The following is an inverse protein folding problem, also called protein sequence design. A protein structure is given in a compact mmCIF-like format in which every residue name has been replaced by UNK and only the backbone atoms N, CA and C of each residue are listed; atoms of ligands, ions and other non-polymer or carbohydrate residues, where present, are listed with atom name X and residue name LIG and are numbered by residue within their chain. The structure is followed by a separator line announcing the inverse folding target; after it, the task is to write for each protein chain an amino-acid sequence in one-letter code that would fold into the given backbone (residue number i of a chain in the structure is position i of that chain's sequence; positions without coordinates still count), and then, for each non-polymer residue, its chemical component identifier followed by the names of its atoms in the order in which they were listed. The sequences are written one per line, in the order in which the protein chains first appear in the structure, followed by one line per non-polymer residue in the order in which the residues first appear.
data_IF_390771750492
#
_entry.id   IF_390771750492
#
_cell.length_a   1.000
_cell.length_b   1.000
_cell.length_c   1.000
_cell.angle_alpha   90.00
_cell.angle_beta   90.00
_cell.angle_gamma   90.00
#
_symmetry.space_group_name_H-M   'P 1'
#
loop_
_entity.id
_entity.type
_entity.pdbx_description
1 polymer ?
#
# COMPACT_ATOMS: atom_id res chain seq x y z
N UNK A 1 -17.69 46.74 33.47
CA UNK A 1 -18.27 45.18 34.02
C UNK A 1 -19.25 44.47 32.85
N UNK A 2 -20.29 45.03 32.18
CA UNK A 2 -21.12 43.96 31.35
C UNK A 2 -20.37 44.08 30.18
N UNK A 3 -19.57 45.10 29.81
CA UNK A 3 -18.83 44.55 28.12
C UNK A 3 -17.76 43.34 28.26
N UNK A 4 -17.16 43.47 29.52
CA UNK A 4 -16.48 41.96 29.56
C UNK A 4 -16.67 41.13 30.35
N UNK A 5 -17.81 40.91 30.63
CA UNK A 5 -18.93 39.14 30.74
C UNK A 5 -19.21 39.08 29.26
N UNK A 6 -19.90 39.69 28.23
CA UNK A 6 -20.30 39.45 26.60
C UNK A 6 -18.71 39.46 26.10
N UNK A 7 -17.62 39.99 26.38
CA UNK A 7 -16.68 38.99 25.81
C UNK A 7 -16.33 38.04 25.87
N UNK A 8 -16.58 37.67 27.49
CA UNK A 8 -16.01 36.31 28.12
C UNK A 8 -17.25 35.17 27.54
N UNK A 9 -18.33 35.87 27.36
CA UNK A 9 -19.31 34.50 26.70
C UNK A 9 -19.38 34.13 25.40
N UNK A 10 -18.63 35.51 24.43
CA UNK A 10 -18.65 35.16 22.88
C UNK A 10 -17.59 34.32 22.78
N UNK A 11 -16.52 34.66 23.38
CA UNK A 11 -15.11 33.65 23.48
C UNK A 11 -15.79 32.40 23.75
N UNK A 12 -16.34 32.18 24.51
CA UNK A 12 -16.65 30.80 24.81
C UNK A 12 -17.40 29.65 24.21
N UNK A 13 -18.56 30.81 23.54
CA UNK A 13 -19.61 30.44 22.68
C UNK A 13 -18.31 30.11 21.21
N UNK A 14 -17.86 30.58 21.27
CA UNK A 14 -16.82 30.81 19.84
C UNK A 14 -16.18 29.02 19.80
N UNK A 15 -15.45 29.36 21.14
CA UNK A 15 -14.60 28.04 21.48
C UNK A 15 -15.72 26.65 21.92
N UNK A 16 -16.67 27.08 22.19
CA UNK A 16 -17.75 26.06 22.33
C UNK A 16 -17.89 25.12 20.11
N UNK A 17 -18.35 26.20 19.84
CA UNK A 17 -18.59 25.72 18.49
C UNK A 17 -17.39 25.44 17.47
N UNK A 18 -15.79 25.60 17.97
CA UNK A 18 -15.00 25.56 16.94
C UNK A 18 -14.35 23.88 17.64
N UNK A 19 -14.51 23.70 18.55
CA UNK A 19 -14.41 22.28 19.25
C UNK A 19 -14.50 21.01 18.43
N UNK A 20 -15.76 20.94 17.92
CA UNK A 20 -16.38 19.38 17.23
C UNK A 20 -15.67 19.61 16.00
N UNK A 21 -15.91 20.65 15.49
CA UNK A 21 -15.16 21.20 13.93
C UNK A 21 -13.93 20.74 14.32
N UNK A 22 -12.69 20.87 15.06
CA UNK A 22 -11.44 20.50 15.33
C UNK A 22 -11.59 18.78 15.54
N UNK A 23 -12.53 18.71 16.47
CA UNK A 23 -12.40 16.96 16.65
C UNK A 23 -12.70 16.49 15.57
N UNK A 24 -13.61 16.74 14.32
CA UNK A 24 -13.67 16.30 13.16
C UNK A 24 -12.05 16.04 12.42
N UNK A 25 -11.66 16.95 12.53
CA UNK A 25 -10.46 17.03 11.50
C UNK A 25 -9.84 15.91 11.96
N UNK A 26 -9.37 15.87 13.80
CA UNK A 26 -8.40 15.42 14.07
C UNK A 26 -8.69 13.80 14.10
N UNK A 27 -10.00 13.61 13.77
CA UNK A 27 -10.51 12.07 13.30
C UNK A 27 -9.87 11.70 11.96
N UNK A 28 -10.12 12.37 10.71
CA UNK A 28 -9.60 12.17 9.69
C UNK A 28 -8.68 12.55 9.27
N UNK A 29 -7.66 13.40 9.75
CA UNK A 29 -6.17 12.75 9.94
C UNK A 29 -5.52 11.93 10.67
N UNK A 30 -6.37 11.05 11.76
CA UNK A 30 -5.82 10.11 11.91
C UNK A 30 -6.51 9.18 11.14
N UNK A 31 -7.55 8.93 10.78
CA UNK A 31 -7.73 8.03 9.44
C UNK A 31 -6.75 7.92 8.57
N UNK A 32 -6.41 9.10 7.43
CA UNK A 32 -5.67 9.39 7.05
C UNK A 32 -4.12 8.83 7.34
N UNK A 33 -3.50 8.84 8.48
CA UNK A 33 -2.09 8.53 8.77
C UNK A 33 -2.42 7.27 9.29
N UNK A 34 -3.24 6.59 9.80
CA UNK A 34 -3.54 4.86 9.66
C UNK A 34 -4.02 4.30 8.38
N UNK A 35 -4.60 4.74 7.04
CA UNK A 35 -4.50 4.74 6.13
C UNK A 35 -2.93 4.26 5.14
N UNK A 36 -2.21 5.40 5.09
CA UNK A 36 -1.02 5.57 4.84
C UNK A 36 -0.11 4.78 5.60
N UNK A 37 0.13 4.18 6.70
CA UNK A 37 0.33 3.39 7.21
C UNK A 37 0.31 2.20 6.48
N UNK A 38 -1.18 1.73 6.41
CA UNK A 38 -1.64 0.26 5.92
C UNK A 38 -1.16 0.37 4.42
N UNK A 39 -0.95 1.21 3.97
CA UNK A 39 -0.57 1.08 2.61
C UNK A 39 1.18 0.73 2.32
N UNK A 40 1.72 1.83 3.05
CA UNK A 40 2.78 1.37 3.42
C UNK A 40 3.60 -0.45 4.07
N UNK A 41 2.87 -0.81 4.89
CA UNK A 41 3.07 -2.26 5.23
C UNK A 41 2.52 -3.23 4.26
N UNK A 42 1.60 -2.65 3.42
CA UNK A 42 1.23 -3.68 2.09
C UNK A 42 2.21 -3.86 0.99
N UNK A 43 2.75 -2.43 0.84
CA UNK A 43 4.00 -2.04 -0.80
C UNK A 43 5.29 -2.86 0.59
N UNK A 44 5.75 -2.63 1.60
CA UNK A 44 6.42 -3.75 2.08
C UNK A 44 5.94 -5.28 1.74
N UNK A 45 5.14 -6.05 1.97
CA UNK A 45 4.90 -7.51 2.03
C UNK A 45 4.72 -7.55 0.46
N UNK A 46 4.67 -6.72 -0.45
CA UNK A 46 4.42 -7.18 -2.06
C UNK A 46 5.64 -7.02 -2.78
N UNK A 47 6.62 -6.26 -2.31
CA UNK A 47 8.05 -6.02 -2.34
C UNK A 47 8.99 -6.68 -1.20
N UNK A 48 8.31 -7.51 -0.36
CA UNK A 48 9.34 -7.87 0.37
C UNK A 48 10.35 -8.37 -0.27
N UNK A 49 10.07 -9.82 -1.63
CA UNK A 49 10.77 -10.32 -1.88
C UNK A 49 11.32 -10.00 -3.12
N UNK A 50 11.27 -8.93 -3.53
CA UNK A 50 12.20 -7.61 -4.73
C UNK A 50 13.02 -7.28 -4.33
N UNK A 51 13.76 -6.68 -5.52
CA UNK A 51 15.33 -5.88 -5.51
C UNK A 51 14.84 -4.72 -4.34
N UNK A 52 13.54 -3.98 -4.83
CA UNK A 52 13.15 -3.15 -4.25
C UNK A 52 12.21 -3.26 -3.45
N UNK A 53 11.85 -3.28 -2.15
CA UNK A 53 11.28 -3.42 -1.11
C UNK A 53 10.91 -3.14 -0.67
N UNK A 54 10.37 -1.73 -1.10
CA UNK A 54 9.65 -0.93 -0.38
C UNK A 54 9.95 -0.29 0.71
N UNK A 55 11.80 0.70 0.65
CA UNK A 55 11.80 1.01 1.85
C UNK A 55 11.02 2.16 2.09
N UNK A 56 11.46 2.73 3.79
CA UNK A 56 10.55 3.84 4.26
C UNK A 56 10.80 5.33 3.60
N UNK A 57 11.75 5.82 3.29
CA UNK A 57 12.20 7.08 2.19
C UNK A 57 11.21 6.53 1.28
N UNK A 58 10.88 5.53 0.27
CA UNK A 58 9.74 5.39 -0.60
C UNK A 58 8.89 5.71 -0.23
N UNK A 59 8.08 5.83 0.94
CA UNK A 59 6.72 5.96 1.64
C UNK A 59 6.43 7.43 1.66
N UNK A 60 7.33 8.04 2.14
CA UNK A 60 6.93 9.86 2.05
C UNK A 60 6.53 10.34 0.33
N UNK A 61 5.50 10.12 0.12
CA UNK A 61 5.34 10.97 -1.29
C UNK A 61 6.16 12.36 -1.70
N UNK A 62 5.88 12.78 -0.89
CA UNK A 62 6.75 14.10 -0.84
C UNK A 62 8.40 14.32 -1.24
N UNK A 63 8.90 13.15 -0.83
CA UNK A 63 10.10 12.81 -1.70
C UNK A 63 10.68 11.97 -2.58
N UNK A 64 9.26 11.57 -3.65
CA UNK A 64 9.61 10.91 -4.88
C UNK A 64 10.08 11.88 -6.16
N UNK A 65 11.31 11.88 -5.84
CA UNK A 65 11.54 12.74 -7.47
C UNK A 65 11.20 12.03 -8.78
N UNK A 66 11.30 10.80 -9.03
CA UNK A 66 10.72 10.02 -9.77
C UNK A 66 9.53 9.60 -9.97
N UNK A 67 9.29 9.41 -11.35
CA UNK A 67 8.31 8.45 -11.36
C UNK A 67 8.72 7.07 -12.39
N UNK A 68 8.64 6.47 -11.33
CA UNK A 68 9.24 4.93 -11.85
C UNK A 68 8.28 4.04 -11.71
N UNK A 69 8.08 2.68 -12.36
CA UNK A 69 7.06 1.71 -11.89
C UNK A 69 7.09 1.54 -10.37
N UNK A 70 7.88 1.80 -9.26
CA UNK A 70 7.77 1.55 -8.02
C UNK A 70 6.89 2.69 -7.47
N UNK A 71 7.02 3.91 -7.58
CA UNK A 71 6.85 5.08 -7.12
C UNK A 71 5.09 5.51 -7.59
N UNK A 72 5.28 4.67 -9.09
CA UNK A 72 3.42 4.40 -9.05
C UNK A 72 2.60 3.52 -8.54
N UNK A 73 3.29 2.47 -7.71
CA UNK A 73 2.72 1.42 -6.96
C UNK A 73 2.52 1.79 -6.01
N UNK A 74 3.59 2.93 -5.26
CA UNK A 74 3.66 3.45 -3.50
C UNK A 74 2.28 4.64 -3.59
N UNK A 75 2.27 5.25 -4.89
CA UNK A 75 1.26 6.77 -5.11
C UNK A 75 -0.17 5.36 -4.85
N UNK A 76 -0.02 4.62 -6.20
CA UNK A 76 -1.54 3.75 -5.85
C UNK A 76 -1.75 2.98 -4.51
N UNK A 77 -1.21 2.50 -4.12
CA UNK A 77 -1.30 1.60 -2.29
C UNK A 77 -1.64 2.70 -1.48
N UNK A 78 -0.98 3.82 -1.17
CA UNK A 78 -0.70 4.89 -0.41
C UNK A 78 -2.25 5.67 -0.45
N UNK A 79 -2.87 6.00 -1.69
CA UNK A 79 -4.38 6.26 -1.65
C UNK A 79 -5.40 5.16 -1.68
N UNK A 80 -5.16 4.02 -2.16
CA UNK A 80 -6.10 2.97 -1.72
C UNK A 80 -6.43 2.76 -0.09
N UNK A 81 -4.95 2.74 0.55
CA UNK A 81 -4.80 2.83 1.97
C UNK A 81 -5.65 3.94 2.64
N UNK A 82 -5.58 4.68 2.44
CA UNK A 82 -6.56 6.11 2.96
C UNK A 82 -7.66 6.09 2.37
N UNK A 83 -8.38 5.46 1.27
CA UNK A 83 -9.58 5.15 0.75
C UNK A 83 -10.20 4.12 1.57
N UNK A 84 -9.62 3.21 1.70
CA UNK A 84 -10.00 1.85 2.62
C UNK A 84 -10.54 2.50 3.92
N UNK A 85 -9.50 2.95 4.58
CA UNK A 85 -9.49 3.33 6.31
C UNK A 85 -10.52 4.48 6.44
N UNK A 86 -11.02 5.32 5.56
CA UNK A 86 -12.05 6.22 5.49
C UNK A 86 -13.08 5.37 5.02
N UNK A 87 -13.60 4.96 4.22
CA UNK A 87 -14.43 4.30 3.88
C UNK A 87 -15.23 3.24 5.45
N UNK A 88 -13.88 2.54 5.83
CA UNK A 88 -14.06 1.06 6.53
C UNK A 88 -14.68 2.20 8.06
N UNK A 89 -13.83 3.15 8.30
CA UNK A 89 -14.37 4.08 9.58
C UNK A 89 -15.52 4.45 9.89
N UNK A 90 -16.08 5.25 8.27
CA UNK A 90 -17.56 5.10 8.17
C UNK A 90 -18.21 4.45 8.18
N UNK A 91 -18.14 3.16 7.80
CA UNK A 91 -19.21 1.73 8.02
C UNK A 91 -19.24 1.87 9.29
N UNK A 92 -18.03 1.47 10.12
CA UNK A 92 -18.28 1.48 11.73
C UNK A 92 -18.68 2.77 12.89
N UNK A 93 -18.81 3.64 11.90
CA UNK A 93 -19.52 4.97 12.50
C UNK A 93 -18.28 5.72 13.45
N UNK A 94 -17.21 5.58 13.01
CA UNK A 94 -16.16 6.35 13.57
C UNK A 94 -16.25 7.51 13.11
N UNK A 95 -16.65 8.15 11.79
CA UNK A 95 -16.55 9.47 11.56
C UNK A 95 -17.88 9.96 11.26
N UNK A 96 -17.92 11.11 11.74
CA UNK A 96 -19.60 11.96 11.93
C UNK A 96 -19.31 12.22 10.19
N UNK A 97 -20.52 12.90 10.42
CA UNK A 97 -21.50 13.29 8.55
C UNK A 97 -21.17 12.49 7.66
N UNK A 98 -21.09 11.05 7.79
CA UNK A 98 -21.06 9.51 6.94
C UNK A 98 -21.83 8.65 7.93
N UNK A 99 -22.41 7.26 7.01
CA UNK A 99 -22.30 6.26 7.13
C UNK A 99 -22.89 5.53 5.99
N UNK A 100 -23.39 3.99 6.14
CA UNK A 100 -23.50 3.02 5.06
C UNK A 100 -24.67 3.76 3.74
N UNK A 101 -23.62 3.34 2.77
CA UNK A 101 -24.43 3.70 1.33
C UNK A 101 -25.80 2.99 1.25
N UNK A 102 -27.05 3.75 1.51
CA UNK A 102 -28.31 3.21 1.23
C UNK A 102 -28.96 3.52 -0.31
N UNK A 103 -28.17 3.77 -1.16
CA UNK A 103 -28.43 4.41 -2.23
C UNK A 103 -29.30 3.25 -3.30
N UNK A 104 -29.15 1.88 -3.07
CA UNK A 104 -29.40 0.65 -3.44
C UNK A 104 -30.92 0.30 -2.44
N UNK A 105 -31.01 0.67 -1.32
CA UNK A 105 -31.75 -0.26 -0.11
C UNK A 105 -33.27 -0.48 -0.78
N UNK A 106 -33.66 -1.88 -0.56
CA UNK A 106 -34.75 -1.65 -0.85
C UNK A 106 -35.09 -2.32 -2.56
N UNK A 107 -33.93 -1.80 -3.39
CA UNK A 107 -34.11 -2.21 -5.00
C UNK A 107 -33.82 -3.35 -5.23
N UNK A 108 -34.26 -4.41 -6.31
CA UNK A 108 -33.90 -5.89 -6.79
C UNK A 108 -32.80 -5.86 -7.39
N UNK A 109 -31.76 -6.77 -6.97
CA UNK A 109 -30.56 -6.59 -7.24
C UNK A 109 -30.65 -8.18 -8.87
N UNK A 110 -31.34 -8.51 -8.29
CA UNK A 110 -31.93 -10.17 -9.14
C UNK A 110 -32.41 -11.04 -8.98
N UNK A 111 -33.13 -12.35 -9.32
CA UNK A 111 -33.93 -12.99 -8.78
C UNK A 111 -33.60 -13.55 -7.18
N UNK A 112 -34.84 -13.02 -6.63
CA UNK A 112 -34.31 -13.35 -4.72
C UNK A 112 -34.12 -13.10 -3.94
N UNK A 113 -33.14 -11.90 -4.63
CA UNK A 113 -32.22 -11.23 -3.52
C UNK A 113 -32.76 -9.94 -3.78
N UNK A 114 -32.55 -8.67 -2.65
CA UNK A 114 -33.02 -7.33 -2.55
C UNK A 114 -31.59 -6.97 -2.05
N UNK A 115 -31.37 -5.19 -2.69
CA UNK A 115 -30.37 -4.57 -1.70
C UNK A 115 -30.58 -4.41 -0.64
N UNK A 116 -29.80 -4.21 0.22
CA UNK A 116 -30.17 -4.06 1.78
C UNK A 116 -29.02 -4.17 3.02
N UNK A 117 -29.10 -3.57 4.23
CA UNK A 117 -28.41 -3.76 4.84
C UNK A 117 -27.23 -2.94 4.63
N UNK A 118 -26.09 -2.52 5.16
CA UNK A 118 -24.59 -1.67 5.36
C UNK A 118 -23.84 -1.84 4.50
N UNK A 119 -23.92 -1.17 3.11
CA UNK A 119 -22.90 -0.48 1.64
C UNK A 119 -22.16 -0.12 2.30
N UNK A 120 -20.95 -0.38 2.09
CA UNK A 120 -19.60 0.20 2.68
C UNK A 120 -19.51 1.77 1.56
N UNK A 121 -19.68 3.23 2.25
CA UNK A 121 -20.36 4.02 1.79
C UNK A 121 -18.53 5.19 1.00
N UNK A 122 -18.30 4.11 -0.60
CA UNK A 122 -16.77 4.18 -0.88
C UNK A 122 -16.58 5.46 -1.49
N UNK A 123 -18.19 6.13 -2.15
CA UNK A 123 -17.62 6.74 -2.70
C UNK A 123 -16.76 8.84 -1.45
N UNK A 124 -17.99 8.30 -0.18
CA UNK A 124 -17.18 9.29 0.32
C UNK A 124 -15.71 8.98 0.71
N UNK A 125 -15.11 7.71 0.83
CA UNK A 125 -13.83 7.66 1.17
C UNK A 125 -12.97 7.69 -0.14
N UNK A 126 -13.60 7.83 -1.13
CA UNK A 126 -12.99 8.50 -2.14
C UNK A 126 -12.65 9.88 -2.52
N UNK A 127 -13.76 10.47 -1.72
CA UNK A 127 -13.60 12.02 -1.96
C UNK A 127 -12.81 12.48 -0.89
N UNK A 128 -12.84 12.06 0.37
CA UNK A 128 -12.14 12.32 1.24
C UNK A 128 -10.20 12.10 1.07
N UNK A 129 -10.20 11.34 0.43
CA UNK A 129 -9.06 10.30 0.10
C UNK A 129 -7.99 11.42 -0.83
N UNK A 130 -9.27 11.55 -2.48
CA UNK A 130 -8.76 12.33 -2.65
C UNK A 130 -8.38 14.25 -2.42
N UNK A 131 -9.33 14.52 -1.90
CA UNK A 131 -8.64 16.10 -1.05
C UNK A 131 -7.56 15.98 -0.34
N UNK A 132 -7.21 14.64 0.29
CA UNK A 132 -6.01 14.78 1.10
C UNK A 132 -4.62 14.11 0.52
N UNK A 133 -4.77 13.15 -0.51
CA UNK A 133 -3.96 12.61 -0.93
C UNK A 133 -3.27 13.66 -2.37
N UNK A 134 -4.13 13.90 -3.14
CA UNK A 134 -4.04 14.60 -4.00
C UNK A 134 -3.39 16.40 -3.98
N UNK A 135 -4.07 16.57 -3.05
CA UNK A 135 -3.63 17.77 -2.42
C UNK A 135 -1.92 18.03 -2.23
N UNK A 136 -1.65 16.86 -1.89
CA UNK A 136 0.22 16.68 -1.66
C UNK A 136 0.77 17.27 -3.39
N UNK A 137 0.48 16.53 -4.64
CA UNK A 137 0.71 17.05 -5.72
C UNK A 137 0.67 18.29 -6.35
N UNK A 138 1.36 19.35 -5.75
CA UNK A 138 1.32 20.59 -6.40
C UNK A 138 1.49 21.15 -7.38
N UNK A 139 2.36 20.51 -7.80
CA UNK A 139 3.09 20.20 -9.48
C UNK A 139 2.50 20.76 -10.53
N UNK A 140 2.71 21.10 -11.46
CA UNK A 140 2.20 20.96 -12.84
C UNK A 140 3.00 20.16 -13.93
N UNK A 141 3.76 19.47 -13.75
CA UNK A 141 4.63 18.71 -14.17
C UNK A 141 3.91 17.14 -14.52
N UNK A 142 4.58 16.89 -15.70
CA UNK A 142 4.29 15.18 -15.99
C UNK A 142 4.14 14.39 -14.74
N UNK A 143 4.85 14.43 -14.22
CA UNK A 143 5.09 13.59 -12.86
C UNK A 143 3.94 14.02 -11.89
N UNK A 144 3.32 15.11 -12.06
CA UNK A 144 2.13 15.16 -10.79
C UNK A 144 0.95 14.50 -11.76
N UNK A 145 0.92 14.89 -12.67
CA UNK A 145 -0.39 14.53 -13.93
C UNK A 145 -0.19 12.95 -13.49
N UNK A 146 1.10 12.32 -13.91
CA UNK A 146 1.21 10.52 -13.44
C UNK A 146 1.11 10.08 -11.86
N UNK A 147 1.35 10.85 -11.03
CA UNK A 147 1.46 10.49 -9.84
C UNK A 147 -0.50 10.92 -9.26
N UNK A 148 -0.88 12.12 -10.10
CA UNK A 148 -2.60 11.89 -9.83
C UNK A 148 -3.48 10.74 -10.32
N UNK A 149 -2.94 10.08 -11.93
CA UNK A 149 -3.31 9.45 -11.84
C UNK A 149 -3.39 7.66 -11.42
N UNK A 150 -1.88 7.63 -10.95
CA UNK A 150 -2.01 6.95 -10.34
C UNK A 150 -3.11 6.41 -8.93
N UNK A 151 -2.69 7.71 -8.00
CA UNK A 151 -3.52 7.88 -6.63
C UNK A 151 -5.24 7.29 -6.90
N UNK A 152 -5.69 7.32 -8.49
CA UNK A 152 -6.75 7.36 -8.69
C UNK A 152 -6.78 5.45 -9.05
N UNK A 153 -6.05 5.55 -9.56
CA UNK A 153 -5.98 4.11 -10.16
C UNK A 153 -5.88 3.15 -8.72
N UNK A 154 -5.71 3.56 -7.53
CA UNK A 154 -5.51 2.99 -6.39
C UNK A 154 -6.91 3.33 -6.05
N UNK A 155 -7.28 4.30 -5.81
CA UNK A 155 -8.79 4.37 -5.54
C UNK A 155 -9.85 3.65 -5.99
N UNK A 156 -9.70 3.14 -7.31
CA UNK A 156 -10.51 2.10 -8.08
C UNK A 156 -9.82 0.95 -7.87
N UNK A 157 -8.62 0.53 -7.24
CA UNK A 157 -8.32 -0.89 -7.02
C UNK A 157 -9.38 -1.32 -5.58
N UNK A 158 -9.36 -0.32 -4.81
CA UNK A 158 -10.66 -0.30 -3.98
C UNK A 158 -11.99 -0.92 -4.06
N UNK A 159 -12.82 -0.08 -4.87
CA UNK A 159 -14.00 -0.47 -5.83
C UNK A 159 -13.79 -1.96 -6.55
N UNK A 160 -13.04 -1.62 -7.25
CA UNK A 160 -12.89 -3.01 -7.99
C UNK A 160 -12.77 -4.66 -7.02
N UNK A 161 -12.03 -4.39 -6.14
CA UNK A 161 -12.13 -5.36 -4.94
C UNK A 161 -13.26 -5.93 -4.01
N UNK A 162 -14.12 -5.19 -4.12
CA UNK A 162 -15.37 -5.09 -3.43
C UNK A 162 -16.25 -6.59 -3.42
N UNK A 163 -16.57 -6.71 -2.01
CA UNK A 163 -17.22 -8.00 -2.44
C UNK A 163 -18.39 -7.94 -1.65
N UNK A 164 -19.28 -8.60 -2.92
CA UNK A 164 -21.21 -8.59 -2.28
C UNK A 164 -20.97 -9.85 -1.05
N UNK A 165 -22.23 -9.50 -0.05
CA UNK A 165 -22.09 -10.21 0.89
C UNK A 165 -23.78 -10.00 1.40
N UNK A 166 -24.20 -11.56 1.46
CA UNK A 166 -25.68 -11.86 1.30
C UNK A 166 -26.05 -11.95 2.55
N UNK A 167 -26.78 -12.13 3.48
CA UNK A 167 -27.85 -12.99 4.43
C UNK A 167 -29.33 -13.26 3.64
N UNK A 168 -29.36 -14.47 4.31
CA UNK A 168 -30.75 -15.36 3.90
C UNK A 168 -31.72 -14.71 4.93
N UNK A 169 -32.86 -14.97 4.11
CA UNK A 169 -34.32 -14.73 5.72
C UNK A 169 -35.32 -15.63 4.81
N UNK A 170 -35.12 -16.89 5.56
CA UNK A 170 -36.29 -18.18 4.93
C UNK A 170 -36.32 -18.88 6.35
N UNK A 171 -37.28 -19.50 6.05
CA UNK A 171 -37.35 -19.88 7.57
C UNK A 171 -36.62 -21.16 7.64
N UNK A 172 -35.86 -22.09 8.40
CA UNK A 172 -35.30 -22.75 8.81
C UNK A 172 -33.76 -22.98 7.58
N UNK A 173 -33.44 -21.41 7.37
CA UNK A 173 -32.03 -21.54 6.91
C UNK A 173 -32.19 -20.90 5.51
N UNK A 174 -33.45 -21.13 4.56
CA UNK A 174 -33.75 -21.17 3.61
C UNK A 174 -33.39 -20.52 3.12
N UNK A 175 -32.57 -19.74 2.15
CA UNK A 175 -32.20 -19.01 1.10
C UNK A 175 -33.46 -18.16 -0.05
N UNK A 176 -34.45 -18.65 -0.26
CA UNK A 176 -36.00 -18.60 -1.13
C UNK A 176 -35.33 -16.63 -1.05
N UNK A 177 -35.16 -15.85 -0.49
CA UNK A 177 -34.91 -14.23 -0.16
C UNK A 177 -34.07 -13.97 0.59
N UNK A 178 -32.93 -13.45 -0.04
CA UNK A 178 -32.17 -12.72 0.50
C UNK A 178 -31.66 -11.29 0.59
N UNK A 179 -31.31 -10.73 1.54
CA UNK A 179 -30.33 -9.43 1.31
C UNK A 179 -29.05 -8.87 1.05
N UNK A 180 -28.72 -8.27 0.36
CA UNK A 180 -27.37 -8.23 -0.12
C UNK A 180 -26.69 -6.87 -0.11
N UNK A 181 -25.02 -7.15 0.58
CA UNK A 181 -24.78 -5.40 0.24
C UNK A 181 -23.29 -5.26 -0.41
N UNK A 182 -22.76 -4.41 -0.69
CA UNK A 182 -21.30 -4.68 -0.80
C UNK A 182 -20.55 -4.39 0.35
N UNK A 183 -19.45 -4.52 0.40
CA UNK A 183 -18.46 -4.95 1.70
C UNK A 183 -16.95 -4.97 1.45
N UNK A 184 -15.85 -3.68 1.61
CA UNK A 184 -14.80 -3.79 1.58
C UNK A 184 -14.04 -5.18 1.75
N UNK A 185 -13.06 -5.66 0.78
CA UNK A 185 -12.18 -6.90 0.30
C UNK A 185 -11.15 -6.41 2.32
N UNK A 186 -10.47 -7.80 2.29
CA UNK A 186 -9.50 -7.49 3.09
C UNK A 186 -8.25 -6.69 1.74
N UNK A 187 -7.53 -5.66 2.62
CA UNK A 187 -6.65 -4.69 1.77
C UNK A 187 -5.54 -5.54 1.56
N UNK A 188 -5.02 -6.65 1.71
CA UNK A 188 -4.17 -7.80 0.79
C UNK A 188 -5.01 -8.41 -0.11
N UNK A 189 -6.33 -7.92 -0.92
CA UNK A 189 -6.83 -8.57 -1.76
C UNK A 189 -6.69 -7.18 -2.50
N UNK A 190 -6.67 -5.86 -2.60
CA UNK A 190 -6.20 -5.01 -3.11
C UNK A 190 -4.77 -4.50 -3.38
N UNK A 191 -4.06 -4.93 -2.34
CA UNK A 191 -2.63 -4.89 -2.81
C UNK A 191 -2.16 -6.12 -3.81
N UNK A 192 -2.66 -7.16 -3.81
CA UNK A 192 -2.51 -8.49 -4.81
C UNK A 192 -3.22 -7.98 -6.28
N UNK A 193 -3.96 -7.21 -6.31
CA UNK A 193 -4.76 -6.45 -7.69
C UNK A 193 -3.56 -5.80 -8.13
N UNK A 194 -3.25 -4.77 -7.35
CA UNK A 194 -2.33 -3.61 -7.88
C UNK A 194 -0.91 -4.16 -8.01
N UNK A 195 -0.67 -5.48 -7.02
CA UNK A 195 0.59 -5.82 -7.92
C UNK A 195 0.71 -6.62 -9.33
N UNK A 196 -0.95 -7.17 -9.68
CA UNK A 196 -0.63 -7.62 -10.74
C UNK A 196 -0.77 -6.30 -12.13
N UNK A 197 -1.53 -5.19 -11.67
CA UNK A 197 -1.36 -4.25 -12.68
C UNK A 197 0.07 -3.60 -12.46
N UNK A 198 0.58 -3.45 -11.39
CA UNK A 198 2.49 -2.91 -11.38
C UNK A 198 3.13 -4.20 -12.41
N UNK A 199 2.80 -5.07 -12.62
CA UNK A 199 3.32 -6.26 -13.36
C UNK A 199 3.26 -5.78 -15.59
N UNK A 200 2.11 -5.29 -15.28
CA UNK A 200 1.66 -4.84 -16.21
C UNK A 200 1.15 -3.25 -16.77
N UNK A 201 2.41 -2.24 -15.72
CA UNK A 201 2.46 -1.12 -15.52
C UNK A 201 3.09 -0.30 -17.07
N UNK A 202 2.10 0.93 -18.06
CA UNK A 202 2.76 1.47 -19.02
C UNK A 202 3.75 2.61 -18.65
N UNK A 203 4.80 2.46 -19.74
CA UNK A 203 5.67 3.89 -20.00
C UNK A 203 4.80 4.32 -20.88
N UNK A 204 4.90 6.06 -20.23
CA UNK A 204 4.47 7.00 -20.96
C UNK A 204 5.72 7.79 -21.72
N UNK A 205 5.56 7.60 -23.21
CA UNK A 205 6.65 7.74 -23.74
C UNK A 205 5.88 9.57 -24.39
N UNK A 206 6.32 10.25 -23.77
CA UNK A 206 6.42 11.40 -23.64
C UNK A 206 7.78 12.29 -25.17
N UNK A 207 6.95 12.49 -25.83
CA UNK A 207 8.32 12.97 -26.94
C UNK A 207 9.24 13.97 -26.60
N UNK A 208 10.83 13.66 -26.55
CA UNK A 208 11.60 14.83 -25.28
C UNK A 208 11.52 15.73 -27.20
N UNK A 209 10.61 15.66 -28.19
CA UNK A 209 10.89 16.57 -29.38
C UNK A 209 9.77 17.67 -29.20
N UNK A 210 8.60 16.99 -28.10
CA UNK A 210 8.00 18.67 -27.81
C UNK A 210 7.83 19.13 -26.44
N UNK A 211 8.66 18.35 -25.38
CA UNK A 211 9.22 18.67 -24.27
C UNK A 211 10.66 20.26 -24.68
N UNK A 212 11.05 20.03 -25.87
CA UNK A 212 11.80 21.04 -26.25
C UNK A 212 11.27 22.14 -26.82
N UNK A 213 10.23 21.44 -27.10
CA UNK A 213 9.47 23.19 -28.46
C UNK A 213 8.80 23.86 -27.46
N UNK A 214 9.47 24.18 -25.86
CA UNK A 214 9.26 25.28 -25.02
C UNK A 214 8.35 25.66 -24.92
N UNK A 215 6.54 25.38 -25.12
CA UNK A 215 5.15 25.82 -24.59
C UNK A 215 4.77 24.61 -23.34
N UNK A 216 4.65 25.28 -22.22
CA UNK A 216 4.16 24.50 -21.20
C UNK A 216 2.77 23.61 -21.30
N UNK A 217 1.60 24.67 -22.14
CA UNK A 217 0.42 24.58 -22.91
C UNK A 217 0.77 23.03 -23.74
N UNK A 218 1.75 23.15 -24.90
CA UNK A 218 1.15 21.86 -25.47
C UNK A 218 1.71 20.61 -24.66
N UNK A 219 3.03 20.31 -24.08
CA UNK A 219 3.21 19.20 -22.95
C UNK A 219 2.25 18.59 -22.36
N UNK A 220 1.27 19.75 -21.72
CA UNK A 220 0.14 19.64 -20.69
C UNK A 220 -0.90 18.96 -21.49
N UNK A 221 -1.01 18.91 -22.85
CA UNK A 221 -2.13 18.75 -23.94
C UNK A 221 -1.46 17.43 -24.09
N UNK A 222 -0.53 17.46 -24.21
CA UNK A 222 0.15 16.15 -24.92
C UNK A 222 -0.06 15.17 -23.82
N UNK A 223 0.16 15.32 -22.57
CA UNK A 223 0.23 14.51 -21.68
C UNK A 223 -1.47 13.90 -21.42
N UNK A 224 -2.42 14.87 -21.32
CA UNK A 224 -3.75 14.43 -21.47
C UNK A 224 -4.46 13.76 -21.98
N UNK A 225 -3.75 14.06 -23.88
CA UNK A 225 -4.01 12.87 -24.47
C UNK A 225 -3.56 11.56 -24.51
N UNK A 226 -2.46 11.53 -24.08
CA UNK A 226 -2.16 10.20 -23.69
C UNK A 226 -2.57 9.47 -22.61
N UNK A 227 -2.99 10.26 -21.58
CA UNK A 227 -3.76 9.68 -20.34
C UNK A 227 -4.82 9.10 -20.77
N UNK A 228 -5.79 10.27 -21.59
CA UNK A 228 -7.00 9.94 -21.72
C UNK A 228 -6.88 8.49 -22.85
N UNK A 229 -5.91 8.06 -23.54
CA UNK A 229 -5.84 6.84 -24.30
C UNK A 229 -5.77 5.39 -23.22
N UNK A 230 -5.20 5.83 -21.52
CA UNK A 230 -4.93 4.39 -20.94
C UNK A 230 -6.34 4.10 -19.87
N UNK A 231 -6.49 3.03 -19.92
CA UNK A 231 -7.55 2.89 -18.85
C UNK A 231 -7.20 3.36 -17.34
N UNK A 232 -7.99 3.90 -16.64
CA UNK A 232 -7.52 4.43 -15.27
C UNK A 232 -7.64 3.61 -14.02
N UNK A 233 -7.85 2.41 -14.43
CA UNK A 233 -7.63 1.15 -13.86
C UNK A 233 -5.67 0.50 -13.68
N UNK A 234 -5.46 0.96 -14.60
CA UNK A 234 -3.44 0.82 -15.26
C UNK A 234 -2.89 1.84 -14.41
N UNK A 235 -1.60 1.19 -14.01
CA UNK A 235 -0.51 2.02 -13.55
C UNK A 235 0.11 2.95 -14.34
N UNK A 236 0.80 3.80 -14.70
CA UNK A 236 1.65 4.31 -15.59
C UNK A 236 3.19 5.04 -14.66
N UNK A 237 4.20 5.19 -15.58
CA UNK A 237 5.33 5.55 -15.08
C UNK A 237 6.39 6.60 -16.02
N UNK A 238 6.96 7.18 -15.81
CA UNK A 238 8.01 8.08 -17.02
C UNK A 238 9.20 7.57 -17.02
N UNK A 239 9.81 6.70 -16.09
CA UNK A 239 11.40 6.25 -15.97
C UNK A 239 11.34 4.81 -15.93
N UNK A 240 12.09 4.36 -16.24
CA UNK A 240 13.06 3.29 -15.63
C UNK A 240 13.30 3.19 -14.68
N UNK A 241 13.13 2.08 -13.92
CA UNK A 241 13.69 1.51 -12.66
C UNK A 241 15.28 1.62 -12.53
N UNK A 242 15.50 2.43 -11.27
CA UNK A 242 17.04 2.25 -11.71
C UNK A 242 17.36 0.41 -10.70
N UNK A 243 18.97 0.74 -10.55
CA UNK A 243 20.07 -0.84 -10.03
C UNK A 243 19.15 -0.85 -8.77
N UNK A 244 18.41 -1.86 -8.50
CA UNK A 244 18.50 -1.65 -6.42
C UNK A 244 19.53 -2.81 -6.00
N UNK A 245 20.48 -3.31 -7.42
CA UNK A 245 20.92 -4.53 -6.73
C UNK A 245 22.30 -3.64 -5.86
N UNK A 246 22.48 -2.83 -5.80
CA UNK A 246 23.96 -1.99 -5.37
C UNK A 246 23.19 -0.76 -3.96
N UNK A 247 23.48 -0.87 -2.84
CA UNK A 247 23.25 0.58 -1.93
C UNK A 247 23.47 1.80 -2.70
N UNK A 248 22.55 2.37 -2.61
CA UNK A 248 22.46 3.89 -3.14
C UNK A 248 21.36 4.87 -2.10
N UNK A 249 22.02 5.75 -1.56
CA UNK A 249 21.46 6.30 -0.40
C UNK A 249 20.74 7.75 -0.78
N UNK A 250 20.58 8.23 -2.25
CA UNK A 250 20.21 9.32 -3.04
C UNK A 250 18.81 8.69 -3.45
N UNK A 251 18.55 7.17 -4.14
CA UNK A 251 17.65 6.36 -4.22
C UNK A 251 16.95 5.67 -2.91
N UNK A 252 17.64 5.59 -1.73
CA UNK A 252 16.59 4.73 -0.58
C UNK A 252 17.03 4.08 -0.76
N UNK A 253 17.62 2.90 -1.34
CA UNK A 253 18.41 1.60 -2.09
C UNK A 253 18.82 0.72 -1.24
N UNK A 254 18.92 0.05 -0.29
CA UNK A 254 19.80 -0.98 0.75
C UNK A 254 20.32 -1.43 -0.17
N UNK A 255 20.10 -2.19 -1.55
CA UNK A 255 20.53 -3.05 -2.26
C UNK A 255 20.47 -4.22 -2.07
N UNK A 256 20.88 -5.52 -2.48
CA UNK A 256 20.44 -6.96 -2.19
C UNK A 256 21.52 -7.62 -0.96
N UNK A 257 22.65 -7.28 -0.89
CA UNK A 257 23.82 -7.61 -0.38
C UNK A 257 23.42 -8.01 1.19
N UNK A 258 23.11 -9.13 1.64
CA UNK A 258 23.14 -9.63 2.89
C UNK A 258 21.49 -9.57 3.50
N UNK A 259 20.65 -9.63 2.56
CA UNK A 259 19.13 -9.34 2.45
C UNK A 259 19.23 -11.02 2.33
N UNK A 260 17.70 -11.51 3.02
CA UNK A 260 17.23 -12.92 3.53
C UNK A 260 16.25 -13.16 2.27
N UNK A 261 16.53 -14.74 1.71
CA UNK A 261 16.05 -15.25 0.90
C UNK A 261 15.75 -16.80 0.57
N UNK A 262 14.38 -16.97 0.31
CA UNK A 262 13.85 -18.56 0.64
C UNK A 262 14.31 -19.11 -0.57
N UNK A 263 14.64 -20.41 -0.09
CA UNK A 263 15.54 -21.28 -0.96
C UNK A 263 14.44 -22.59 -1.25
N UNK A 264 14.30 -23.40 -0.14
CA UNK A 264 12.90 -24.13 -0.45
C UNK A 264 12.33 -23.80 1.26
N UNK A 265 11.15 -24.43 0.90
CA UNK A 265 9.94 -24.68 1.89
C UNK A 265 8.39 -24.87 1.60
N UNK A 266 7.68 -25.36 2.09
CA UNK A 266 6.48 -26.20 1.91
C UNK A 266 5.33 -24.82 2.07
N UNK A 267 4.64 -24.42 1.14
CA UNK A 267 3.66 -23.63 0.86
C UNK A 267 4.65 -22.22 0.26
N UNK A 268 4.92 -21.95 -0.18
CA UNK A 268 6.02 -20.77 -0.84
C UNK A 268 5.17 -20.93 -1.80
N UNK A 269 5.04 -19.50 -2.40
CA UNK A 269 4.35 -19.10 -3.31
C UNK A 269 5.51 -18.61 -4.40
N UNK A 270 5.38 -18.26 -5.79
CA UNK A 270 6.10 -18.56 -6.86
C UNK A 270 6.90 -17.45 -6.84
N UNK A 271 6.76 -16.44 -6.12
CA UNK A 271 7.50 -15.07 -5.67
C UNK A 271 8.62 -15.51 -4.95
N UNK A 272 8.32 -16.26 -3.52
CA UNK A 272 9.22 -16.57 -2.94
C UNK A 272 10.00 -17.86 -2.97
N UNK A 273 10.24 -18.42 -3.90
CA UNK A 273 10.69 -19.82 -4.57
C UNK A 273 11.82 -18.59 -5.61
N UNK A 274 11.70 -17.82 -6.14
CA UNK A 274 12.51 -17.38 -7.13
C UNK A 274 12.97 -15.67 -6.60
N UNK A 275 13.18 -15.87 -4.70
CA UNK A 275 14.08 -14.61 -4.15
C UNK A 275 14.90 -15.23 -4.28
N UNK A 276 15.79 -16.05 -3.74
CA UNK A 276 17.34 -16.13 -4.04
C UNK A 276 17.95 -15.52 -5.44
N UNK A 277 17.45 -16.38 -6.36
CA UNK A 277 17.63 -15.96 -8.05
C UNK A 277 17.44 -14.87 -8.13
N UNK A 278 16.75 -13.90 -8.13
CA UNK A 278 15.84 -12.17 -7.92
C UNK A 278 16.97 -11.54 -7.34
N UNK A 279 17.29 -11.63 -5.63
CA UNK A 279 18.01 -11.04 -5.22
C UNK A 279 19.41 -11.17 -5.05
N UNK A 280 19.76 -12.26 -5.25
CA UNK A 280 21.50 -12.51 -4.95
C UNK A 280 21.97 -12.78 -6.43
N UNK A 281 21.37 -13.96 -7.54
CA UNK A 281 22.02 -14.39 -8.06
C UNK A 281 21.83 -13.75 -9.44
N UNK A 282 20.92 -12.64 -9.33
CA UNK A 282 20.57 -11.60 -10.89
C UNK A 282 21.42 -10.70 -10.29
N UNK A 283 21.95 -10.09 -8.93
CA UNK A 283 22.24 -9.28 -8.53
C UNK A 283 24.07 -9.65 -8.16
N UNK A 284 25.00 -10.54 -8.91
CA UNK A 284 26.04 -11.16 -8.81
C UNK A 284 26.49 -11.70 -7.69
N UNK A 285 25.36 -11.71 -6.71
CA UNK A 285 25.86 -12.88 -5.22
C UNK A 285 25.83 -13.94 -5.27
N UNK A 286 26.17 -14.54 -4.32
CA UNK A 286 26.01 -16.01 -4.38
C UNK A 286 24.96 -16.08 -3.06
N UNK A 287 24.32 -17.12 -2.77
CA UNK A 287 23.24 -17.41 -1.22
C UNK A 287 24.59 -18.43 -0.51
N UNK A 288 24.25 -17.41 1.16
CA UNK A 288 25.32 -18.30 2.19
C UNK A 288 24.07 -18.65 2.76
N UNK A 289 24.64 -19.95 3.26
CA UNK A 289 23.58 -20.07 4.70
C UNK A 289 24.17 -19.40 5.78
N UNK A 290 22.97 -18.97 6.73
CA UNK A 290 23.47 -18.62 7.83
C UNK A 290 23.44 -19.38 9.07
N UNK A 291 23.59 -20.18 9.87
CA UNK A 291 22.65 -20.40 10.51
C UNK A 291 22.46 -19.57 12.38
N UNK A 292 21.37 -19.31 12.86
CA UNK A 292 20.96 -18.60 14.04
C UNK A 292 20.87 -19.18 15.01
N UNK A 293 21.27 -18.92 16.54
CA UNK A 293 20.70 -19.96 17.40
C UNK A 293 19.53 -19.08 17.61
N UNK A 294 17.95 -19.69 18.13
CA UNK A 294 16.78 -18.41 18.48
C UNK A 294 15.82 -19.03 19.54
N UNK A 295 16.30 -18.05 20.57
CA UNK A 295 15.62 -18.68 21.60
C UNK A 295 14.25 -18.86 21.74
N UNK A 296 13.08 -19.82 21.74
CA UNK A 296 11.80 -19.74 22.19
C UNK A 296 11.09 -20.87 22.80
N UNK A 297 10.00 -19.61 23.31
CA UNK A 297 8.83 -20.54 24.11
C UNK A 297 8.74 -21.94 23.67
N UNK A 298 9.09 -23.35 24.43
CA UNK A 298 8.91 -24.41 24.35
C UNK A 298 8.07 -25.42 25.83
N UNK A 299 8.05 -26.43 25.50
CA UNK A 299 7.48 -27.39 26.63
C UNK A 299 6.38 -26.51 27.52
N UNK A 300 5.36 -25.84 26.95
CA UNK A 300 4.29 -24.85 27.66
C UNK A 300 3.61 -25.85 28.01
N UNK A 301 3.45 -25.76 29.87
CA UNK A 301 2.93 -26.51 30.53
C UNK A 301 1.19 -25.40 31.14
N UNK A 302 0.36 -25.58 30.90
CA UNK A 302 -1.23 -24.77 31.79
C UNK A 302 -1.00 -25.53 33.15
N UNK A 303 -0.80 -24.20 34.13
CA UNK A 303 -1.02 -24.52 35.35
C UNK A 303 -2.54 -23.79 36.11
N UNK A 304 -3.15 -24.82 36.77
CA UNK A 304 -4.61 -24.01 37.29
C UNK A 304 -4.82 -22.64 37.57
N UNK A 305 -5.86 -22.31 36.91
CA UNK A 305 -5.66 -20.62 37.22
C UNK A 305 -4.75 -20.11 36.61
N UNK A 306 -5.24 -19.86 35.24
CA UNK A 306 -4.44 -19.26 33.80
C UNK A 306 -2.99 -18.56 34.18
N UNK A 307 -2.31 -19.55 34.54
CA UNK A 307 -0.78 -19.42 34.49
C UNK A 307 0.00 -20.98 33.03
N UNK A 308 0.31 -20.02 32.29
CA UNK A 308 1.11 -20.87 31.31
C UNK A 308 2.56 -20.61 31.33
N UNK A 309 3.21 -21.91 31.90
CA UNK A 309 4.71 -21.83 32.25
C UNK A 309 5.40 -22.53 31.29
N UNK A 310 6.18 -21.55 30.50
CA UNK A 310 7.09 -22.31 29.23
C UNK A 310 8.59 -22.26 29.99
N UNK A 311 8.94 -23.09 29.04
CA UNK A 311 10.63 -23.36 29.30
C UNK A 311 11.11 -22.25 27.36
N UNK A 312 12.38 -22.36 28.05
CA UNK A 312 13.13 -21.48 26.47
C UNK A 312 13.83 -22.50 26.07
N UNK A 313 13.98 -22.72 25.05
CA UNK A 313 14.48 -23.72 23.95
C UNK A 313 15.38 -23.06 22.94
N UNK A 314 16.73 -23.43 22.68
CA UNK A 314 17.29 -22.77 22.01
C UNK A 314 17.22 -24.00 20.37
N UNK A 315 16.87 -22.88 19.70
CA UNK A 315 16.39 -23.84 18.04
C UNK A 315 17.67 -22.93 16.87
N UNK A 316 18.40 -23.81 16.75
CA UNK A 316 19.24 -23.59 15.36
C UNK A 316 18.31 -23.38 13.91
N UNK A 317 17.93 -22.32 13.60
CA UNK A 317 17.56 -21.40 12.64
C UNK A 317 18.53 -21.39 11.47
N UNK A 318 18.04 -22.15 9.99
CA UNK A 318 19.07 -21.67 9.01
C UNK A 318 18.23 -20.89 8.04
N UNK A 319 18.87 -19.99 7.96
CA UNK A 319 18.74 -18.28 6.83
C UNK A 319 19.48 -18.73 5.46
N UNK A 320 18.98 -18.24 4.41
CA UNK A 320 19.32 -18.00 3.43
C UNK A 320 19.74 -16.67 2.82
N UNK A 321 21.20 -16.37 2.81
CA UNK A 321 21.41 -14.90 3.00
C UNK A 321 22.28 -14.28 1.34
N UNK A 322 21.95 -13.05 0.73
CA UNK A 322 22.93 -12.86 -0.17
C UNK A 322 24.12 -12.50 -0.06
N UNK A 323 25.32 -12.92 -0.23
CA UNK A 323 26.96 -12.71 0.15
C UNK A 323 27.77 -12.13 -0.90
N UNK A 324 28.80 -11.58 -0.78
CA UNK A 324 29.91 -11.13 -2.10
C UNK A 324 30.43 -12.80 -2.48
N UNK A 325 30.65 -12.36 -3.64
CA UNK A 325 31.36 -13.90 -4.35
C UNK A 325 33.01 -13.16 -3.43
N UNK A 326 33.44 -14.16 -2.81
CA UNK A 326 34.67 -13.80 -2.49
C UNK A 326 35.42 -13.87 -3.86
N UNK A 327 36.52 -12.46 -4.04
CA UNK A 327 37.17 -12.52 -4.61
C UNK A 327 38.67 -13.30 -4.35
N UNK A 328 38.44 -14.39 -5.47
CA UNK A 328 39.57 -15.54 -5.04
C UNK A 328 40.65 -15.26 -4.34
N UNK A 329 41.13 -15.12 -3.72
CA UNK A 329 42.51 -14.66 -2.97
C UNK A 329 43.59 -15.57 -3.62
N UNK A 330 43.81 -15.06 -4.86
CA UNK A 330 44.92 -16.09 -5.74
C UNK A 330 46.43 -15.97 -4.43
N UNK A 331 46.25 -17.20 -3.94
CA UNK A 331 47.89 -17.42 -3.50
C UNK A 331 48.00 -17.81 -4.76
N UNK A 332 49.09 -17.02 -5.53
CA UNK A 332 50.22 -16.82 -5.69
C UNK A 332 50.96 -18.29 -5.16
N UNK A 333 50.87 -19.40 -5.86
CA UNK A 333 52.01 -20.49 -5.36
C UNK A 333 53.21 -20.12 -6.08
N UNK A 334 54.32 -19.48 -5.13
CA UNK A 334 55.50 -19.40 -4.70
C UNK A 334 56.10 -20.64 -5.25
N UNK A 335 56.56 -21.14 -6.74
CA UNK A 335 57.57 -21.68 -6.92
C UNK A 335 58.60 -21.50 -7.15
N UNK A 336 59.12 -21.51 -5.87
CA UNK A 336 60.80 -21.64 -5.82
C UNK A 336 61.39 -21.81 -7.12
N UNK A 337 62.97 -21.18 -7.11
CA UNK A 337 63.69 -21.74 -8.13
C UNK A 337 64.08 -23.14 -7.66
N UNK A 338 64.60 -23.42 -8.67
CA UNK A 338 65.43 -24.78 -8.96
C UNK A 338 66.59 -24.65 -9.02
#
# INVERSE_FOLDING_TARGET
MAQSIFWLLFVSFACMLSLPLLQDYLTYAKSVQVGTQIGVDECKRQFAWDRWNCPDSATQLKGLKRATGETAFVHAISSAGVMYTLTRNCSLGELENCGCDGSKNGKLGGRGWLWGGCSANVEFGERISKEYVDAEETGQDSRAAVNLHNNAAGRLAVKDTMTRICRCHGMSESCSVKTCWTQLSDFRAVGNYLRIKYSHAEKLDIDQKRMNAGNSADIQGAIMDALGSIAQSELIYLQDSPDYCRKNASLGAHGTEGRECLLHGRGLTQGERRSCRRLCHECGLRVEEKRTEVMSSCNCKFHWCCKVHCEDCAHVTVKHVCGRKDGGDGKRRDRGPK
#
